data_IF_963224428635
#
_entry.id   IF_963224428635
#
_cell.length_a   1.000
_cell.length_b   1.000
_cell.length_c   1.000
_cell.angle_alpha   90.00
_cell.angle_beta   90.00
_cell.angle_gamma   90.00
#
_symmetry.space_group_name_H-M   'P 1'
#
loop_
_entity.id
_entity.type
_entity.pdbx_description
1 polymer ?
#
# COMPACT_ATOMS: atom_id res chain seq x y z
N UNK A 1 6.66 16.50 5.22
CA UNK A 1 6.92 16.98 4.22
C UNK A 1 5.83 16.67 3.21
N UNK A 2 5.61 17.57 2.42
CA UNK A 2 3.80 17.33 1.08
C UNK A 2 4.14 16.35 0.69
N UNK A 3 2.79 15.15 0.72
CA UNK A 3 2.23 13.92 0.05
C UNK A 3 1.47 14.64 -0.59
N UNK A 4 1.52 14.41 -2.09
CA UNK A 4 0.77 14.78 -3.55
C UNK A 4 0.02 16.43 -2.87
N UNK A 5 0.55 16.98 -2.04
CA UNK A 5 -0.06 18.73 -1.60
C UNK A 5 -0.72 18.25 -0.13
N UNK A 6 -0.80 16.78 0.18
CA UNK A 6 -1.34 17.35 1.61
C UNK A 6 -0.04 16.83 2.60
N UNK A 7 -0.66 17.02 4.12
CA UNK A 7 0.15 17.05 5.00
C UNK A 7 0.08 15.31 4.62
N UNK A 8 1.24 14.85 4.99
CA UNK A 8 1.68 13.22 4.91
C UNK A 8 0.94 12.51 6.54
N UNK A 9 1.22 13.18 7.80
CA UNK A 9 1.04 13.54 8.99
C UNK A 9 -0.80 13.11 8.83
N UNK A 10 -1.37 13.84 8.17
CA UNK A 10 -2.75 13.40 8.57
C UNK A 10 -3.12 12.46 7.47
N UNK A 11 -2.57 12.16 6.40
CA UNK A 11 -3.32 10.68 5.59
C UNK A 11 -3.12 9.49 7.30
N UNK A 12 -2.09 9.55 7.63
CA UNK A 12 -1.33 9.05 8.75
C UNK A 12 -2.79 8.51 10.38
N UNK A 13 -3.15 9.94 10.25
CA UNK A 13 -4.00 10.07 11.25
C UNK A 13 -5.23 9.53 10.84
N UNK A 14 -5.53 9.67 9.77
CA UNK A 14 -6.68 8.59 8.89
C UNK A 14 -6.48 7.24 8.87
N UNK A 15 -5.07 6.63 9.45
CA UNK A 15 -5.39 5.46 9.23
C UNK A 15 -5.96 4.55 10.39
N UNK A 16 -6.96 4.11 10.91
CA UNK A 16 -7.45 3.30 11.31
C UNK A 16 -6.86 1.80 11.61
N UNK A 17 -6.29 1.28 10.95
CA UNK A 17 -5.53 -0.16 11.07
C UNK A 17 -4.91 0.52 12.44
N UNK A 18 -5.15 -1.13 12.95
CA UNK A 18 -4.27 -1.34 14.31
C UNK A 18 -2.99 -1.85 14.61
N UNK A 19 -1.46 -1.05 14.41
CA UNK A 19 -0.20 -0.99 14.13
C UNK A 19 0.07 -2.33 15.29
N UNK A 20 -0.39 -3.68 14.83
CA UNK A 20 0.78 -4.30 15.58
C UNK A 20 1.81 -5.03 15.49
N UNK A 21 3.09 -4.10 16.17
CA UNK A 21 4.29 -4.24 16.04
C UNK A 21 5.27 -3.69 15.76
N UNK A 22 6.67 -3.72 15.91
CA UNK A 22 7.78 -2.51 16.03
C UNK A 22 7.90 -2.17 14.44
N UNK A 23 8.34 -1.04 14.22
CA UNK A 23 8.92 -0.29 13.01
C UNK A 23 10.36 -1.55 12.80
N UNK A 24 10.29 -1.72 11.69
CA UNK A 24 11.44 -2.24 10.56
C UNK A 24 11.40 -1.39 9.45
N UNK A 25 12.77 -0.92 9.09
CA UNK A 25 13.39 -0.11 7.99
C UNK A 25 13.43 -1.25 6.85
N UNK A 26 12.77 -0.62 5.28
CA UNK A 26 12.97 -1.39 4.38
C UNK A 26 13.51 -1.70 3.46
N UNK A 27 15.06 -1.68 4.15
CA UNK A 27 16.25 -1.12 3.51
C UNK A 27 16.64 -2.89 2.53
N UNK A 28 16.15 -4.16 3.33
CA UNK A 28 16.89 -5.60 3.05
C UNK A 28 15.89 -6.47 2.87
N UNK A 29 15.67 -6.61 1.57
CA UNK A 29 15.35 -8.10 1.10
C UNK A 29 14.14 -9.36 1.63
N UNK A 30 13.85 -8.89 2.94
CA UNK A 30 13.21 -10.40 3.77
C UNK A 30 12.41 -9.42 4.99
N UNK A 31 10.79 -9.13 4.83
CA UNK A 31 10.53 -8.49 5.80
C UNK A 31 9.24 -8.36 6.06
N UNK A 32 8.54 -8.23 4.65
CA UNK A 32 7.19 -7.88 4.55
C UNK A 32 6.19 -8.99 5.88
N UNK A 33 6.59 -8.91 6.78
CA UNK A 33 5.76 -10.00 7.74
C UNK A 33 4.42 -8.74 8.53
N UNK A 34 4.69 -7.29 8.13
CA UNK A 34 4.03 -6.43 8.68
C UNK A 34 3.89 -5.10 7.74
N UNK A 35 2.96 -4.82 7.49
CA UNK A 35 2.72 -3.25 6.20
C UNK A 35 2.37 -2.74 7.55
N UNK A 36 3.33 -1.41 7.38
CA UNK A 36 2.76 -0.49 8.21
C UNK A 36 1.93 0.65 7.29
N UNK A 37 1.03 1.67 7.79
CA UNK A 37 0.97 2.74 6.57
C UNK A 37 1.77 4.14 6.17
N UNK A 38 2.95 3.71 6.53
CA UNK A 38 3.83 4.99 6.40
C UNK A 38 4.48 4.04 4.55
N UNK A 39 4.50 2.95 4.74
CA UNK A 39 5.24 1.90 3.71
C UNK A 39 3.77 1.99 2.73
N UNK A 40 2.74 2.14 3.00
CA UNK A 40 1.21 2.48 1.07
C UNK A 40 1.87 3.61 1.33
N UNK A 41 2.20 4.97 1.79
CA UNK A 41 2.68 6.06 1.22
C UNK A 41 3.54 6.58 0.36
N UNK A 42 4.58 5.24 1.33
CA UNK A 42 6.00 5.45 0.06
C UNK A 42 5.80 4.78 -0.97
N UNK A 43 4.95 3.82 -1.17
CA UNK A 43 4.46 2.93 -2.50
C UNK A 43 3.26 3.97 -3.18
N UNK A 44 2.88 4.46 -2.95
CA UNK A 44 2.26 5.47 -3.53
C UNK A 44 2.85 6.36 -4.82
N UNK A 45 3.76 7.22 -3.69
CA UNK A 45 5.07 8.19 -4.39
C UNK A 45 6.03 7.40 -5.02
N UNK A 46 6.15 6.03 -4.82
CA UNK A 46 7.27 5.27 -5.48
C UNK A 46 6.52 4.75 -6.76
N UNK A 47 5.32 5.35 -7.07
CA UNK A 47 4.54 4.41 -7.90
C UNK A 47 4.97 4.53 -9.98
N UNK A 48 5.00 3.64 -9.98
CA UNK A 48 5.84 3.37 -11.78
C UNK A 48 5.06 4.62 -12.46
N UNK A 49 5.51 5.15 -13.60
CA UNK A 49 4.76 6.36 -14.47
C UNK A 49 3.35 5.71 -14.65
N UNK A 50 3.20 4.67 -15.25
CA UNK A 50 1.63 4.11 -15.90
C UNK A 50 0.47 3.90 -14.41
N UNK A 51 1.22 3.98 -13.10
CA UNK A 51 0.16 4.09 -12.10
C UNK A 51 0.18 5.33 -11.07
N UNK A 52 1.02 5.99 -11.61
CA UNK A 52 0.99 7.40 -10.72
C UNK A 52 -0.10 8.19 -10.86
N UNK A 53 -1.04 7.97 -11.69
CA UNK A 53 -2.49 9.03 -11.60
C UNK A 53 -3.06 8.56 -10.42
N UNK A 54 -3.43 6.92 -10.52
CA UNK A 54 -4.01 6.39 -9.40
C UNK A 54 -3.95 6.46 -8.50
N UNK A 55 -2.55 6.29 -7.91
CA UNK A 55 -1.65 6.21 -6.90
C UNK A 55 -2.00 7.89 -6.09
N UNK A 56 -2.17 8.39 -7.23
CA UNK A 56 -1.90 9.83 -6.26
C UNK A 56 -4.17 10.26 -5.79
N UNK A 57 -5.02 9.94 -7.05
CA UNK A 57 -5.81 9.63 -6.49
C UNK A 57 -6.67 8.69 -5.08
N UNK A 58 -5.95 7.66 -5.09
CA UNK A 58 -5.97 7.17 -4.04
C UNK A 58 -5.53 7.75 -2.87
N UNK A 59 -4.32 8.14 -3.02
CA UNK A 59 -3.34 9.01 -2.04
C UNK A 59 -4.61 10.27 -1.46
N UNK A 60 -4.90 11.59 -2.12
CA UNK A 60 -6.28 12.03 -1.97
C UNK A 60 -7.26 11.12 -1.51
N UNK A 61 -7.51 10.27 -1.50
CA UNK A 61 -9.04 9.55 -0.75
C UNK A 61 -8.59 9.47 0.35
N UNK A 62 -7.26 8.73 0.76
CA UNK A 62 -6.85 8.06 2.03
C UNK A 62 -6.83 9.46 2.69
N UNK A 63 -6.36 10.37 2.28
CA UNK A 63 -6.12 12.24 2.83
C UNK A 63 -7.36 12.52 3.43
N UNK A 64 -8.49 12.11 2.67
CA UNK A 64 -9.38 12.80 2.84
C UNK A 64 -10.82 12.05 3.93
N UNK A 65 -11.16 10.71 3.73
CA UNK A 65 -11.26 9.33 4.46
C UNK A 65 -10.44 8.39 5.09
N UNK A 66 -11.11 8.02 6.19
CA UNK A 66 -11.01 6.79 6.95
C UNK A 66 -10.39 5.55 5.91
N UNK A 67 -9.28 5.42 6.65
CA UNK A 67 -8.77 3.85 5.62
C UNK A 67 -8.49 2.84 6.69
N UNK A 68 -7.54 1.85 6.13
CA UNK A 68 -6.85 0.48 7.21
C UNK A 68 -6.52 -0.25 5.74
N UNK A 69 -5.55 -0.72 6.07
CA UNK A 69 -4.96 -2.14 5.58
C UNK A 69 -5.76 -3.04 5.83
N UNK A 70 -5.81 -4.10 4.83
CA UNK A 70 -6.66 -5.13 4.94
C UNK A 70 -5.19 -6.02 4.65
N UNK A 71 -4.95 -6.96 5.67
CA UNK A 71 -4.00 -8.30 5.60
C UNK A 71 -4.82 -9.54 5.63
N UNK A 72 -5.98 -9.68 4.67
CA UNK A 72 -6.75 -10.87 4.65
C UNK A 72 -5.25 -11.66 3.26
N UNK A 73 -4.71 -12.34 4.32
CA UNK A 73 -4.02 -13.86 3.41
C UNK A 73 -4.76 -14.25 2.33
N UNK A 74 -5.42 -14.21 1.35
CA UNK A 74 -5.64 -14.09 -0.10
C UNK A 74 -4.50 -14.95 -0.62
N UNK A 75 -4.83 -16.26 -0.32
CA UNK A 75 -4.26 -17.45 -0.66
C UNK A 75 -4.27 -17.21 -2.03
N UNK A 76 -3.05 -17.01 -2.86
CA UNK A 76 -3.19 -17.03 -4.08
C UNK A 76 -3.46 -18.09 -4.90
N UNK A 77 -4.54 -18.39 -5.41
CA UNK A 77 -5.13 -19.83 -6.12
C UNK A 77 -4.14 -19.75 -7.48
N UNK A 78 -2.52 -19.53 -6.99
CA UNK A 78 -1.80 -19.94 -8.11
C UNK A 78 -0.60 -20.44 -7.40
N UNK A 79 -0.06 -21.99 -7.30
CA UNK A 79 1.34 -22.30 -6.77
C UNK A 79 2.41 -21.44 -6.73
N UNK A 80 2.25 -20.88 -5.66
CA UNK A 80 3.73 -19.53 -5.57
C UNK A 80 5.01 -20.26 -5.52
N UNK A 81 5.62 -20.64 -7.02
CA UNK A 81 6.77 -21.11 -6.60
C UNK A 81 7.26 -19.72 -7.76
N UNK A 82 8.02 -18.79 -7.42
CA UNK A 82 8.81 -17.63 -8.03
C UNK A 82 8.00 -16.71 -8.58
N UNK A 83 6.90 -16.00 -7.94
CA UNK A 83 6.29 -15.13 -8.55
C UNK A 83 6.86 -13.92 -7.60
N UNK A 84 7.24 -13.06 -7.96
CA UNK A 84 7.98 -11.50 -7.05
C UNK A 84 6.41 -10.77 -6.69
N UNK A 85 5.10 -11.39 -7.58
CA UNK A 85 4.08 -10.39 -7.33
C UNK A 85 3.58 -10.76 -5.78
N UNK A 86 3.32 -9.34 -5.01
CA UNK A 86 2.67 -9.46 -3.94
C UNK A 86 1.36 -8.28 -3.94
N UNK A 87 0.07 -8.83 -3.31
CA UNK A 87 -1.04 -8.09 -3.28
C UNK A 87 -1.20 -7.46 -2.16
N UNK A 88 -1.90 -6.30 -1.69
CA UNK A 88 -1.67 -5.39 -0.58
C UNK A 88 -3.94 -4.83 -0.73
N UNK A 89 -4.45 -5.22 0.04
CA UNK A 89 -6.02 -4.47 -0.03
C UNK A 89 -6.12 -3.27 0.81
N UNK A 90 -6.39 -2.66 0.61
CA UNK A 90 -6.60 -1.47 1.35
C UNK A 90 -8.16 -0.74 0.99
N UNK A 91 -8.69 -0.72 2.64
CA UNK A 91 -10.36 -0.58 2.40
C UNK A 91 -10.02 1.56 2.70
N UNK A 92 -10.82 2.23 2.11
CA UNK A 92 -10.93 3.88 2.10
C UNK A 92 -12.54 4.23 1.54
N UNK A 93 -13.01 4.70 2.27
CA UNK A 93 -14.52 5.37 2.12
C UNK A 93 -15.14 4.56 1.28
N UNK A 94 -15.32 2.93 2.33
CA UNK A 94 -16.27 2.09 1.79
C UNK A 94 -16.15 1.69 0.49
N UNK A 95 -14.98 1.62 -0.19
CA UNK A 95 -14.48 1.44 -1.57
C UNK A 95 -13.26 0.13 -1.12
N UNK A 96 -12.83 -0.87 -1.77
CA UNK A 96 -11.59 -1.40 -1.82
C UNK A 96 -10.92 -1.47 -2.65
N UNK A 97 -9.12 -1.55 -2.07
CA UNK A 97 -8.23 -1.44 -3.45
C UNK A 97 -7.09 -2.08 -3.29
N UNK A 98 -6.64 -2.76 -4.31
CA UNK A 98 -5.59 -4.16 -4.76
C UNK A 98 -4.40 -3.27 -5.20
N UNK A 99 -3.59 -3.35 -4.28
CA UNK A 99 -2.33 -2.36 -4.82
C UNK A 99 -1.37 -4.22 -5.11
N UNK A 100 -1.04 -4.16 -6.50
CA UNK A 100 0.00 -5.20 -7.03
C UNK A 100 1.09 -4.79 -7.24
N UNK A 101 2.20 -5.28 -6.46
CA UNK A 101 3.51 -4.80 -6.11
C UNK A 101 4.56 -5.71 -6.32
N UNK A 102 5.77 -5.61 -7.23
CA UNK A 102 6.94 -6.48 -7.58
C UNK A 102 7.72 -6.21 -6.47
N UNK A 103 8.45 -7.19 -6.20
CA UNK A 103 9.68 -7.84 -4.90
C UNK A 103 10.88 -7.73 -5.89
N UNK A 104 11.34 -6.74 -6.36
CA UNK A 104 12.91 -6.83 -6.91
C UNK A 104 13.67 -6.17 -6.36
N UNK A 105 14.79 -5.30 -6.63
CA UNK A 105 15.71 -4.45 -5.65
C UNK A 105 15.19 -3.76 -4.91
N UNK A 106 14.46 -3.08 -5.14
CA UNK A 106 12.99 -2.45 -4.22
C UNK A 106 12.01 -2.71 -4.87
N UNK A 107 10.87 -2.35 -3.33
CA UNK A 107 9.43 -2.70 -3.99
C UNK A 107 8.87 -1.39 -4.95
N UNK A 108 7.83 -2.42 -5.98
CA UNK A 108 7.56 -0.91 -6.78
C UNK A 108 5.73 -1.51 -6.90
N UNK A 109 4.80 -0.35 -6.72
CA UNK A 109 3.51 -0.56 -7.41
C UNK A 109 3.63 -0.40 -8.71
N UNK A 110 3.10 -2.01 -9.28
CA UNK A 110 3.22 -1.56 -10.29
C UNK A 110 1.40 -1.84 -11.46
N UNK A 111 0.62 -2.00 -10.24
CA UNK A 111 -1.26 -1.49 -10.53
C UNK A 111 -1.94 -1.02 -9.20
N UNK A 112 -3.08 -0.94 -9.84
CA UNK A 112 -3.78 -0.45 -8.34
C UNK A 112 -5.24 -1.20 -9.11
N UNK A 113 -6.22 -1.86 -8.31
CA UNK A 113 -7.45 -2.68 -8.85
C UNK A 113 -8.30 -2.09 -7.46
N UNK A 114 -9.46 -1.52 -7.88
CA UNK A 114 -10.60 -1.31 -7.52
C UNK A 114 -11.70 -2.64 -7.21
N UNK A 115 -11.84 -3.12 -6.33
CA UNK A 115 -12.47 -4.55 -6.03
C UNK A 115 -13.45 -4.17 -5.46
N UNK A 116 -14.51 -4.03 -6.00
CA UNK A 116 -15.84 -4.07 -5.03
C UNK A 116 -16.41 -3.27 -5.97
#
# INVERSE_FOLDING_TARGET
MEYFGVERAQVLAHCSSVTQGLERELDHVRGWNRLQPEHVLDLLESAIPSVRREARELAVQLARAPWRIHMETAALDRPKLASNLREVQIGSAGRDYRLCISEGARLRLENIVQVG
#
